data_IF_291328569492
#
_entry.id   IF_291328569492
#
_cell.length_a   1.000
_cell.length_b   1.000
_cell.length_c   1.000
_cell.angle_alpha   90.00
_cell.angle_beta   90.00
_cell.angle_gamma   90.00
#
_symmetry.space_group_name_H-M   'P 1'
#
loop_
_entity.id
_entity.type
_entity.pdbx_description
1 polymer ?
2 non-polymer ?
3 water ?
#
# COMPACT_ATOMS: atom_id res chain seq x y z
N UNK A 2 -12.05 -10.25 14.82
CA UNK A 2 -11.09 -11.04 15.57
C UNK A 2 -10.51 -10.27 16.75
N UNK A 3 -10.64 -8.95 16.70
CA UNK A 3 -10.09 -8.13 17.78
C UNK A 3 -8.61 -7.80 17.52
N UNK A 4 -8.04 -8.31 16.44
CA UNK A 4 -6.64 -8.02 16.15
C UNK A 4 -6.53 -6.61 15.58
N UNK A 5 -5.58 -5.82 16.10
CA UNK A 5 -5.35 -4.46 15.63
C UNK A 5 -3.89 -4.26 15.26
N UNK A 7 -0.95 -1.05 14.43
CA UNK A 7 -0.70 0.40 14.37
C UNK A 7 0.64 0.68 13.71
N UNK A 8 0.69 1.80 13.00
CA UNK A 8 1.96 2.25 12.39
C UNK A 8 2.30 3.63 12.86
N UNK A 9 3.59 3.86 13.12
CA UNK A 9 4.08 5.17 13.54
C UNK A 9 4.90 5.68 12.36
N UNK A 10 4.33 6.59 11.58
CA UNK A 10 4.99 7.06 10.39
C UNK A 10 6.25 7.87 10.57
N UNK A 11 7.25 7.57 9.76
CA UNK A 11 8.47 8.37 9.79
C UNK A 11 9.05 8.35 8.39
N UNK A 12 9.95 9.29 8.12
CA UNK A 12 10.55 9.33 6.80
C UNK A 12 11.64 8.28 6.59
N UNK A 13 12.35 7.85 7.63
CA UNK A 13 13.36 6.81 7.46
C UNK A 13 12.98 5.45 8.09
N UNK A 14 11.91 5.45 8.90
CA UNK A 14 11.51 4.25 9.60
C UNK A 14 10.05 4.40 10.00
N UNK A 15 9.28 3.32 9.89
CA UNK A 15 7.86 3.33 10.26
C UNK A 15 7.71 2.28 11.35
N UNK A 16 7.33 2.71 12.56
CA UNK A 16 7.17 1.73 13.63
C UNK A 16 5.92 0.87 13.42
N UNK A 17 5.95 -0.34 13.97
CA UNK A 17 4.83 -1.27 13.83
C UNK A 17 4.50 -1.92 15.13
N UNK A 18 3.20 -1.98 15.47
CA UNK A 18 2.81 -2.70 16.68
C UNK A 18 1.56 -3.49 16.35
N UNK A 19 1.38 -4.59 17.10
CA UNK A 19 0.20 -5.42 16.91
C UNK A 19 -0.44 -5.55 18.26
N UNK A 20 -1.77 -5.55 18.25
CA UNK A 20 -2.55 -5.65 19.50
C UNK A 20 -3.70 -6.61 19.40
N UNK A 21 -4.24 -7.02 20.56
CA UNK A 21 -5.38 -7.94 20.54
C UNK A 21 -6.40 -7.42 21.53
N UNK A 22 -7.58 -7.13 21.06
CA UNK A 22 -8.62 -6.62 21.98
C UNK A 22 -8.99 -7.72 22.98
N UNK A 23 -8.89 -8.96 22.56
CA UNK A 23 -9.30 -10.10 23.41
C UNK A 23 -8.54 -10.15 24.71
N UNK A 24 -7.24 -9.87 24.63
CA UNK A 24 -6.40 -9.86 25.82
C UNK A 24 -6.14 -8.43 26.31
N UNK A 25 -6.44 -7.44 25.49
CA UNK A 25 -6.22 -6.05 25.90
C UNK A 25 -4.77 -5.61 25.86
N UNK A 26 -3.95 -6.34 25.09
CA UNK A 26 -2.53 -6.01 25.05
C UNK A 26 -1.99 -5.69 23.67
N UNK A 27 -0.78 -5.14 23.65
CA UNK A 27 -0.08 -4.77 22.40
C UNK A 27 1.42 -4.97 22.58
N UNK A 28 2.09 -5.18 21.45
CA UNK A 28 3.53 -5.40 21.46
C UNK A 28 4.18 -4.91 20.18
N UNK A 29 5.48 -4.63 20.24
CA UNK A 29 6.16 -4.14 19.03
C UNK A 29 6.58 -5.27 18.06
N UNK A 30 6.48 -4.95 16.78
CA UNK A 30 7.04 -5.82 15.76
C UNK A 30 8.23 -5.00 15.22
N UNK A 31 9.12 -5.60 14.42
CA UNK A 31 10.26 -4.82 13.90
C UNK A 31 9.77 -3.64 13.02
N UNK A 32 10.37 -2.49 13.21
CA UNK A 32 10.02 -1.32 12.40
C UNK A 32 10.34 -1.60 10.92
N UNK A 33 9.71 -0.83 10.05
CA UNK A 33 9.89 -0.95 8.59
C UNK A 33 10.72 0.23 8.08
N UNK A 34 11.83 -0.05 7.40
CA UNK A 34 12.60 1.05 6.87
C UNK A 34 11.84 1.75 5.74
N UNK A 35 12.06 3.05 5.65
CA UNK A 35 11.43 3.83 4.64
C UNK A 35 12.45 4.69 3.89
N UNK A 36 12.12 4.95 2.63
CA UNK A 36 12.98 5.79 1.75
C UNK A 36 12.12 7.04 1.54
N UNK A 37 12.48 8.11 2.27
CA UNK A 37 11.71 9.37 2.22
C UNK A 37 10.21 9.10 2.36
N UNK A 38 9.88 8.28 3.36
CA UNK A 38 8.52 7.91 3.71
C UNK A 38 7.91 6.73 3.00
N UNK A 39 8.62 6.22 1.98
CA UNK A 39 8.09 5.11 1.19
C UNK A 39 8.66 3.80 1.70
N UNK A 40 7.78 2.88 2.08
CA UNK A 40 8.22 1.57 2.58
C UNK A 40 8.28 0.58 1.44
N UNK A 41 8.81 -0.62 1.72
CA UNK A 41 8.72 -1.72 0.79
C UNK A 41 7.27 -2.21 1.06
N UNK A 42 6.33 -1.89 0.15
CA UNK A 42 4.94 -2.24 0.40
C UNK A 42 4.66 -3.73 0.55
N UNK A 43 5.55 -4.58 0.04
CA UNK A 43 5.32 -6.04 0.19
C UNK A 43 5.42 -6.44 1.70
N UNK A 44 6.18 -5.64 2.49
CA UNK A 44 6.24 -5.95 3.93
C UNK A 44 4.88 -5.72 4.55
N UNK A 45 4.28 -4.57 4.22
CA UNK A 45 2.96 -4.32 4.76
C UNK A 45 1.91 -5.31 4.27
N UNK A 46 1.98 -5.65 2.98
CA UNK A 46 1.07 -6.65 2.44
C UNK A 46 1.17 -7.96 3.23
N UNK A 47 2.39 -8.40 3.51
CA UNK A 47 2.57 -9.62 4.29
C UNK A 47 2.00 -9.50 5.70
N UNK A 48 2.30 -8.41 6.40
CA UNK A 48 1.80 -8.23 7.74
C UNK A 48 0.28 -8.29 7.76
N UNK A 49 -0.36 -7.63 6.78
CA UNK A 49 -1.82 -7.63 6.78
C UNK A 49 -2.44 -8.97 6.47
N UNK A 50 -1.81 -9.70 5.57
CA UNK A 50 -2.35 -11.00 5.21
C UNK A 50 -2.18 -11.98 6.38
N UNK A 51 -1.07 -11.89 7.11
CA UNK A 51 -0.87 -12.82 8.21
C UNK A 51 -1.62 -12.48 9.47
N UNK A 52 -1.68 -11.20 9.83
CA UNK A 52 -2.39 -10.81 11.06
C UNK A 52 -3.88 -10.52 10.88
N UNK A 53 -4.31 -10.25 9.65
CA UNK A 53 -5.71 -9.93 9.35
C UNK A 53 -6.33 -8.98 10.37
N UNK A 54 -5.70 -7.82 10.57
CA UNK A 54 -6.28 -6.89 11.54
C UNK A 54 -7.69 -6.40 11.18
N UNK A 55 -8.46 -6.10 12.23
CA UNK A 55 -9.82 -5.60 11.99
C UNK A 55 -9.69 -4.19 11.41
N UNK A 56 -8.67 -3.48 11.88
CA UNK A 56 -8.40 -2.13 11.37
C UNK A 56 -6.97 -1.78 11.71
N UNK A 57 -6.50 -0.74 11.01
CA UNK A 57 -5.14 -0.25 11.16
C UNK A 57 -5.22 1.14 11.74
N UNK A 58 -4.32 1.46 12.66
CA UNK A 58 -4.28 2.77 13.27
C UNK A 58 -2.95 3.43 12.86
N UNK A 59 -3.01 4.65 12.36
CA UNK A 59 -1.80 5.40 12.03
C UNK A 59 -1.72 6.62 12.93
N UNK A 60 -0.57 6.89 13.51
CA UNK A 60 -0.48 8.08 14.33
C UNK A 60 -0.55 9.35 13.53
N UNK A 61 -1.21 10.38 14.08
CA UNK A 61 -1.26 11.69 13.40
C UNK A 61 -0.28 12.51 14.22
N UNK A 62 0.93 12.77 13.68
CA UNK A 62 1.92 13.51 14.47
C UNK A 62 1.60 14.95 14.64
N UNK A 63 1.79 15.41 15.87
CA UNK A 63 1.52 16.80 16.19
C UNK A 63 2.57 17.33 17.14
N UNK A 64 2.66 18.63 17.20
CA UNK A 64 3.56 19.27 18.14
C UNK A 64 3.00 19.14 19.55
N UNK A 66 1.88 21.26 21.53
CA UNK A 66 0.67 22.04 21.74
C UNK A 66 -0.50 21.58 20.87
N UNK A 67 -0.31 20.52 20.11
CA UNK A 67 -1.43 20.05 19.31
C UNK A 67 -1.58 20.55 17.90
N UNK A 68 -0.72 21.46 17.49
CA UNK A 68 -0.76 21.99 16.14
C UNK A 68 -0.05 21.00 15.19
N UNK A 69 -0.39 21.06 13.90
CA UNK A 69 0.22 20.16 12.94
C UNK A 69 1.65 20.59 12.61
N UNK A 70 2.38 19.65 12.04
CA UNK A 70 3.73 19.91 11.63
C UNK A 70 3.87 19.39 10.21
N UNK A 71 5.03 19.61 9.58
CA UNK A 71 5.25 19.15 8.21
C UNK A 71 4.93 17.66 8.05
N UNK A 72 5.36 16.88 9.02
CA UNK A 72 5.14 15.44 8.96
C UNK A 72 3.70 15.00 8.97
N UNK A 73 2.81 15.83 9.50
CA UNK A 73 1.41 15.47 9.64
C UNK A 73 0.79 15.13 8.27
N UNK A 74 1.04 15.98 7.27
CA UNK A 74 0.50 15.76 5.95
C UNK A 74 1.02 14.49 5.35
N UNK A 75 2.29 14.19 5.57
CA UNK A 75 2.87 12.95 5.01
C UNK A 75 2.30 11.70 5.69
N UNK A 76 2.03 11.79 6.98
CA UNK A 76 1.43 10.65 7.68
C UNK A 76 0.03 10.41 7.14
N UNK A 77 -0.71 11.48 6.85
CA UNK A 77 -2.04 11.32 6.26
C UNK A 77 -1.94 10.64 4.92
N UNK A 78 -0.97 11.02 4.09
CA UNK A 78 -0.81 10.37 2.78
C UNK A 78 -0.52 8.87 2.96
N UNK A 79 0.33 8.56 3.94
CA UNK A 79 0.67 7.16 4.20
C UNK A 79 -0.58 6.36 4.60
N UNK A 80 -1.36 6.91 5.53
CA UNK A 80 -2.61 6.24 5.98
C UNK A 80 -3.54 6.00 4.80
N UNK A 81 -3.66 7.04 3.96
CA UNK A 81 -4.50 6.92 2.76
C UNK A 81 -4.02 5.85 1.81
N UNK A 82 -2.70 5.81 1.57
CA UNK A 82 -2.12 4.82 0.68
C UNK A 82 -2.31 3.36 1.21
N UNK A 83 -2.25 3.15 2.53
CA UNK A 83 -2.50 1.79 3.08
C UNK A 83 -3.95 1.42 2.79
N UNK A 84 -4.85 2.37 2.93
CA UNK A 84 -6.26 2.06 2.69
C UNK A 84 -6.46 1.79 1.19
N UNK A 85 -5.82 2.58 0.35
CA UNK A 85 -6.02 2.41 -1.09
C UNK A 85 -5.44 1.13 -1.64
N UNK A 86 -4.27 0.78 -1.16
CA UNK A 86 -3.59 -0.45 -1.62
C UNK A 86 -4.16 -1.74 -1.07
N UNK A 87 -4.70 -1.71 0.14
CA UNK A 87 -5.13 -2.95 0.78
C UNK A 87 -6.59 -3.05 1.14
N UNK A 88 -7.29 -1.91 1.17
CA UNK A 88 -8.74 -1.94 1.44
C UNK A 88 -9.16 -1.99 2.88
N UNK A 89 -8.19 -2.16 3.75
CA UNK A 89 -8.44 -2.26 5.18
C UNK A 89 -8.85 -0.90 5.76
N UNK A 90 -9.66 -0.93 6.82
CA UNK A 90 -10.06 0.31 7.43
C UNK A 90 -8.87 0.93 8.16
N UNK A 91 -8.63 2.23 7.94
CA UNK A 91 -7.49 2.94 8.58
C UNK A 91 -8.03 4.09 9.37
N UNK A 92 -7.62 4.17 10.63
CA UNK A 92 -8.05 5.24 11.50
C UNK A 92 -6.83 6.03 11.90
N UNK A 93 -6.98 7.34 12.05
CA UNK A 93 -5.84 8.17 12.54
C UNK A 93 -6.02 8.39 14.05
N UNK A 94 -4.94 8.52 14.78
CA UNK A 94 -5.08 8.77 16.22
C UNK A 94 -4.02 9.81 16.56
N UNK A 95 -4.40 10.91 17.24
CA UNK A 95 -3.42 11.97 17.55
C UNK A 95 -2.20 11.44 18.31
N UNK A 96 -1.05 11.95 17.89
CA UNK A 96 0.24 11.55 18.48
C UNK A 96 1.02 12.85 18.73
N UNK A 97 0.79 13.45 19.89
CA UNK A 97 1.52 14.70 20.21
C UNK A 97 2.88 14.39 20.80
N UNK A 98 3.85 15.18 20.41
CA UNK A 98 5.20 15.07 21.00
C UNK A 98 5.12 15.41 22.50
N UNK A 99 5.95 14.75 23.30
CA UNK A 99 6.00 15.05 24.72
C UNK A 99 7.47 14.90 25.14
N UNK A 100 7.79 15.47 26.32
CA UNK A 100 9.15 15.33 26.85
C UNK A 100 9.40 13.98 27.51
N UNK A 101 10.45 13.31 27.07
CA UNK A 101 10.86 12.01 27.66
C UNK A 101 11.67 12.46 28.89
N UNK A 102 11.32 12.09 30.11
CA UNK A 102 12.16 12.69 31.14
C UNK A 102 13.57 12.16 31.25
N UNK A 103 14.43 13.01 31.79
CA UNK A 103 15.84 12.71 31.97
C UNK A 103 16.02 11.51 32.90
N UNK A 111 23.50 0.36 33.74
CA UNK A 111 24.34 -0.53 34.54
C UNK A 111 23.54 -1.72 35.04
N UNK A 112 23.38 -2.71 34.16
CA UNK A 112 22.60 -3.89 34.47
C UNK A 112 21.44 -3.79 33.51
N UNK A 113 21.54 -2.73 32.71
CA UNK A 113 20.61 -2.32 31.65
C UNK A 113 20.27 -3.41 30.62
N UNK A 114 19.02 -3.41 30.16
CA UNK A 114 18.62 -4.34 29.13
C UNK A 114 17.61 -3.65 28.20
N UNK A 115 17.82 -3.80 26.91
CA UNK A 115 16.93 -3.17 25.93
C UNK A 115 16.51 -4.15 24.81
N UNK A 116 15.31 -3.95 24.27
CA UNK A 116 14.84 -4.80 23.17
C UNK A 116 15.79 -4.62 21.99
N UNK A 117 15.71 -5.53 21.01
CA UNK A 117 16.55 -5.37 19.84
C UNK A 117 16.07 -4.10 19.15
N UNK A 118 17.00 -3.47 18.45
CA UNK A 118 16.77 -2.21 17.79
C UNK A 118 15.51 -2.07 16.95
N UNK A 119 15.19 -3.11 16.18
CA UNK A 119 14.01 -3.09 15.32
C UNK A 119 12.73 -2.91 16.12
N UNK A 120 12.64 -3.56 17.27
CA UNK A 120 11.44 -3.37 18.08
C UNK A 120 11.49 -2.06 18.87
N UNK A 121 12.68 -1.63 19.28
CA UNK A 121 12.82 -0.38 20.02
C UNK A 121 12.32 0.74 19.08
N UNK A 122 12.65 0.63 17.79
CA UNK A 122 12.21 1.65 16.80
C UNK A 122 10.69 1.71 16.59
N UNK A 123 9.99 0.70 17.12
CA UNK A 123 8.52 0.62 17.05
C UNK A 123 7.86 0.99 18.36
N UNK A 124 8.63 1.50 19.32
CA UNK A 124 7.98 1.89 20.58
C UNK A 124 6.88 2.89 20.49
N UNK A 125 7.01 3.91 19.61
CA UNK A 125 5.94 4.88 19.50
C UNK A 125 4.71 4.21 18.89
N UNK A 126 4.89 3.20 18.03
CA UNK A 126 3.71 2.57 17.47
C UNK A 126 2.96 1.80 18.62
N UNK A 127 3.69 1.16 19.53
CA UNK A 127 3.04 0.47 20.64
C UNK A 127 2.27 1.52 21.49
N UNK A 128 2.88 2.67 21.75
CA UNK A 128 2.19 3.71 22.54
C UNK A 128 0.93 4.18 21.85
N UNK A 129 0.99 4.38 20.52
CA UNK A 129 -0.17 4.79 19.78
C UNK A 129 -1.28 3.75 19.97
N UNK A 130 -0.94 2.48 19.84
CA UNK A 130 -1.96 1.45 19.88
C UNK A 130 -2.50 1.27 21.29
N UNK A 131 -1.65 1.32 22.33
CA UNK A 131 -2.15 1.21 23.69
C UNK A 131 -3.07 2.42 23.98
N UNK A 132 -2.69 3.60 23.51
CA UNK A 132 -3.51 4.81 23.71
C UNK A 132 -4.87 4.62 23.06
N UNK A 133 -4.86 4.16 21.80
CA UNK A 133 -6.08 3.97 21.06
C UNK A 133 -6.99 2.98 21.82
N UNK A 135 -6.86 2.06 25.09
CA UNK A 135 -7.21 2.57 26.42
C UNK A 135 -8.30 3.60 26.37
N UNK A 136 -8.27 4.44 25.33
CA UNK A 136 -9.26 5.50 25.19
C UNK A 136 -10.58 4.93 24.72
N UNK A 137 -10.62 3.61 24.50
CA UNK A 137 -11.85 2.99 24.10
C UNK A 137 -12.25 3.00 22.66
N UNK A 138 -11.27 3.07 21.78
CA UNK A 138 -11.56 2.99 20.36
C UNK A 138 -11.27 1.54 19.95
N UNK B 2 12.43 -13.54 -18.98
CA UNK B 2 11.71 -13.17 -20.23
C UNK B 2 12.16 -11.80 -20.75
N UNK B 3 12.33 -10.84 -19.84
CA UNK B 3 12.73 -9.52 -20.25
C UNK B 3 11.52 -8.65 -20.58
N UNK B 4 10.32 -9.12 -20.24
CA UNK B 4 9.11 -8.38 -20.55
C UNK B 4 8.34 -7.96 -19.29
N UNK B 5 7.76 -6.78 -19.34
CA UNK B 5 6.90 -6.33 -18.24
C UNK B 5 5.50 -6.24 -18.86
N UNK B 7 1.57 -4.41 -18.11
CA UNK B 7 0.76 -3.53 -17.24
C UNK B 7 -0.69 -3.57 -17.67
N UNK B 8 -1.58 -3.41 -16.69
CA UNK B 8 -3.03 -3.39 -16.93
C UNK B 8 -3.57 -2.07 -16.39
N UNK B 9 -4.50 -1.49 -17.15
CA UNK B 9 -5.19 -0.24 -16.78
C UNK B 9 -6.66 -0.63 -16.61
N UNK B 10 -7.08 -0.81 -15.37
CA UNK B 10 -8.46 -1.30 -15.10
C UNK B 10 -9.50 -0.25 -15.46
N UNK B 11 -10.61 -0.70 -16.08
CA UNK B 11 -11.71 0.16 -16.45
C UNK B 11 -13.00 -0.66 -16.38
N UNK B 12 -14.17 -0.01 -16.46
CA UNK B 12 -15.44 -0.73 -16.35
C UNK B 12 -15.86 -1.42 -17.62
N UNK B 13 -15.55 -0.83 -18.76
CA UNK B 13 -15.93 -1.52 -19.98
C UNK B 13 -14.76 -2.13 -20.72
N UNK B 14 -13.55 -1.82 -20.25
CA UNK B 14 -12.34 -2.22 -20.95
C UNK B 14 -11.16 -2.17 -19.96
N UNK B 15 -10.24 -3.12 -20.09
CA UNK B 15 -8.99 -3.14 -19.30
C UNK B 15 -7.84 -2.99 -20.31
N UNK B 16 -7.07 -1.91 -20.22
CA UNK B 16 -5.98 -1.73 -21.16
C UNK B 16 -4.83 -2.64 -20.80
N UNK B 17 -4.06 -3.05 -21.81
CA UNK B 17 -2.93 -3.93 -21.59
C UNK B 17 -1.72 -3.44 -22.35
N UNK B 18 -0.56 -3.42 -21.72
CA UNK B 18 0.64 -2.97 -22.44
C UNK B 18 1.78 -3.94 -22.06
N UNK B 19 2.74 -4.09 -22.99
CA UNK B 19 3.92 -4.91 -22.74
C UNK B 19 5.17 -4.08 -22.96
N UNK B 20 6.12 -4.25 -22.07
CA UNK B 20 7.33 -3.47 -22.18
C UNK B 20 8.52 -4.40 -22.25
N UNK B 21 9.54 -3.90 -22.95
CA UNK B 21 10.79 -4.60 -23.14
C UNK B 21 11.79 -3.82 -22.32
N UNK B 22 12.24 -4.40 -21.22
CA UNK B 22 13.16 -3.68 -20.37
C UNK B 22 14.44 -3.24 -21.04
N UNK B 23 14.87 -3.91 -22.11
CA UNK B 23 16.15 -3.55 -22.76
C UNK B 23 16.04 -2.41 -23.77
N UNK B 24 14.82 -2.04 -24.13
CA UNK B 24 14.61 -0.92 -25.05
C UNK B 24 13.79 0.14 -24.36
N UNK B 25 13.42 -0.12 -23.11
CA UNK B 25 12.61 0.82 -22.33
C UNK B 25 11.42 1.32 -23.11
N UNK B 26 10.86 0.46 -23.96
CA UNK B 26 9.72 0.82 -24.79
C UNK B 26 8.51 0.05 -24.33
N UNK B 27 7.38 0.75 -24.25
CA UNK B 27 6.12 0.16 -23.83
C UNK B 27 5.17 0.19 -25.02
N UNK B 28 4.52 -0.93 -25.33
CA UNK B 28 3.64 -1.01 -26.47
C UNK B 28 2.25 -1.52 -26.09
N UNK B 29 1.17 -1.01 -26.71
CA UNK B 29 -0.17 -1.48 -26.40
C UNK B 29 -0.58 -2.76 -27.09
N UNK B 30 -1.34 -3.58 -26.38
CA UNK B 30 -1.89 -4.77 -26.96
C UNK B 30 -3.39 -4.45 -26.97
N UNK B 31 -4.19 -5.25 -27.69
CA UNK B 31 -5.63 -4.98 -27.73
C UNK B 31 -6.22 -5.00 -26.33
N UNK B 32 -7.04 -3.99 -26.00
CA UNK B 32 -7.61 -3.95 -24.64
C UNK B 32 -8.50 -5.19 -24.43
N UNK B 33 -8.68 -5.57 -23.18
CA UNK B 33 -9.51 -6.71 -22.82
C UNK B 33 -10.90 -6.23 -22.56
N UNK B 34 -11.86 -6.84 -23.23
CA UNK B 34 -13.21 -6.42 -23.01
C UNK B 34 -13.65 -6.74 -21.59
N UNK B 35 -14.41 -5.83 -20.98
CA UNK B 35 -14.91 -6.07 -19.65
C UNK B 35 -16.41 -5.65 -19.63
N UNK B 36 -17.18 -6.30 -18.77
CA UNK B 36 -18.59 -5.96 -18.63
C UNK B 36 -18.66 -5.58 -17.18
N UNK B 37 -18.82 -4.30 -16.91
CA UNK B 37 -18.90 -3.83 -15.53
C UNK B 37 -17.64 -4.21 -14.78
N UNK B 38 -16.51 -4.06 -15.45
CA UNK B 38 -15.22 -4.38 -14.83
C UNK B 38 -14.88 -5.86 -14.86
N UNK B 39 -15.78 -6.71 -15.35
CA UNK B 39 -15.51 -8.14 -15.40
C UNK B 39 -14.94 -8.63 -16.73
N UNK B 40 -13.67 -9.10 -16.75
CA UNK B 40 -13.03 -9.60 -17.99
C UNK B 40 -13.27 -11.13 -18.16
N UNK B 41 -12.90 -11.64 -19.33
CA UNK B 41 -12.93 -13.08 -19.51
C UNK B 41 -11.55 -13.45 -18.89
N UNK B 42 -11.58 -14.09 -17.73
CA UNK B 42 -10.32 -14.46 -17.07
C UNK B 42 -9.45 -15.38 -17.88
N UNK B 43 -10.02 -16.18 -18.80
CA UNK B 43 -9.15 -17.02 -19.63
C UNK B 43 -8.24 -16.15 -20.53
N UNK B 44 -8.70 -14.92 -20.85
CA UNK B 44 -7.88 -14.07 -21.70
C UNK B 44 -6.70 -13.57 -20.85
N UNK B 45 -6.95 -13.22 -19.59
CA UNK B 45 -5.86 -12.81 -18.69
C UNK B 45 -4.88 -13.96 -18.56
N UNK B 46 -5.36 -15.19 -18.34
CA UNK B 46 -4.42 -16.32 -18.20
C UNK B 46 -3.58 -16.49 -19.46
N UNK B 47 -4.24 -16.37 -20.58
CA UNK B 47 -3.58 -16.52 -21.83
C UNK B 47 -2.44 -15.51 -22.02
N UNK B 48 -2.68 -14.24 -21.72
CA UNK B 48 -1.65 -13.24 -21.88
C UNK B 48 -0.44 -13.57 -21.05
N UNK B 49 -0.67 -14.05 -19.84
CA UNK B 49 0.45 -14.40 -18.98
C UNK B 49 1.27 -15.52 -19.68
N UNK B 50 0.60 -16.43 -20.40
CA UNK B 50 1.33 -17.48 -21.10
C UNK B 50 2.02 -17.03 -22.41
N UNK B 51 1.36 -16.22 -23.23
CA UNK B 51 1.93 -15.75 -24.48
C UNK B 51 3.20 -14.93 -24.11
N UNK B 52 3.18 -14.21 -22.96
CA UNK B 52 4.30 -13.31 -22.61
C UNK B 52 5.26 -13.58 -21.46
N UNK B 53 4.88 -14.44 -20.50
CA UNK B 53 5.71 -14.74 -19.31
C UNK B 53 6.40 -13.50 -18.75
N UNK B 54 5.64 -12.48 -18.43
CA UNK B 54 6.26 -11.27 -17.90
C UNK B 54 6.99 -11.43 -16.58
N UNK B 55 8.10 -10.70 -16.45
CA UNK B 55 8.96 -10.70 -15.25
C UNK B 55 8.25 -9.96 -14.12
N UNK B 56 7.40 -9.01 -14.49
CA UNK B 56 6.62 -8.27 -13.50
C UNK B 56 5.29 -7.91 -14.14
N UNK B 57 4.25 -7.95 -13.33
CA UNK B 57 2.87 -7.65 -13.75
C UNK B 57 2.47 -6.46 -12.90
N UNK B 58 2.05 -5.41 -13.55
CA UNK B 58 1.73 -4.11 -12.89
C UNK B 58 0.29 -3.74 -13.15
N UNK B 59 -0.41 -3.34 -12.09
CA UNK B 59 -1.81 -2.87 -12.28
C UNK B 59 -1.82 -1.43 -11.77
N UNK B 60 -2.39 -0.53 -12.59
CA UNK B 60 -2.47 0.84 -12.13
C UNK B 60 -3.44 0.99 -10.96
N UNK B 61 -3.06 1.77 -9.93
CA UNK B 61 -3.95 2.03 -8.81
C UNK B 61 -4.25 3.54 -8.88
N UNK B 62 -5.50 3.90 -9.19
CA UNK B 62 -5.88 5.30 -9.31
C UNK B 62 -6.05 6.15 -8.09
N UNK B 63 -4.97 6.30 -7.34
CA UNK B 63 -4.96 7.18 -6.18
C UNK B 63 -4.54 8.57 -6.62
N UNK B 64 -5.04 9.56 -5.91
CA UNK B 64 -4.67 10.98 -6.10
C UNK B 64 -3.27 11.18 -5.45
N UNK B 66 -2.43 12.89 -3.01
CA UNK B 66 -2.44 12.89 -1.54
C UNK B 66 -2.86 11.55 -1.00
N UNK B 67 -2.95 10.55 -1.89
CA UNK B 67 -3.31 9.22 -1.43
C UNK B 67 -4.78 8.89 -1.41
N UNK B 68 -5.64 9.88 -1.63
CA UNK B 68 -7.08 9.59 -1.59
C UNK B 68 -7.50 8.85 -2.87
N UNK B 69 -8.70 8.30 -2.84
CA UNK B 69 -9.16 7.48 -3.94
C UNK B 69 -9.93 8.11 -5.05
N UNK B 70 -9.67 7.64 -6.26
CA UNK B 70 -10.52 8.00 -7.38
C UNK B 70 -11.49 6.82 -7.45
N UNK B 71 -12.55 6.96 -8.25
CA UNK B 71 -13.45 5.83 -8.36
C UNK B 71 -12.58 4.79 -9.13
N UNK B 72 -12.88 3.55 -8.90
CA UNK B 72 -12.22 2.42 -9.49
C UNK B 72 -11.03 1.99 -8.67
N UNK B 73 -10.67 2.71 -7.62
CA UNK B 73 -9.52 2.25 -6.83
C UNK B 73 -9.74 0.86 -6.25
N UNK B 74 -10.88 0.61 -5.57
CA UNK B 74 -11.12 -0.67 -5.00
C UNK B 74 -11.21 -1.77 -6.02
N UNK B 75 -11.86 -1.45 -7.14
CA UNK B 75 -11.98 -2.44 -8.18
C UNK B 75 -10.67 -2.76 -8.86
N UNK B 76 -9.77 -1.77 -8.96
CA UNK B 76 -8.45 -2.05 -9.54
C UNK B 76 -7.62 -2.91 -8.57
N UNK B 77 -7.72 -2.57 -7.27
CA UNK B 77 -7.05 -3.37 -6.25
C UNK B 77 -7.57 -4.84 -6.26
N UNK B 78 -8.90 -5.01 -6.37
CA UNK B 78 -9.42 -6.36 -6.38
C UNK B 78 -8.96 -7.12 -7.59
N UNK B 79 -8.94 -6.45 -8.74
CA UNK B 79 -8.48 -7.08 -9.97
C UNK B 79 -7.03 -7.59 -9.78
N UNK B 80 -6.16 -6.74 -9.25
CA UNK B 80 -4.81 -7.12 -9.01
C UNK B 80 -4.72 -8.31 -8.05
N UNK B 81 -5.49 -8.27 -6.97
CA UNK B 81 -5.48 -9.38 -6.01
C UNK B 81 -5.95 -10.69 -6.65
N UNK B 82 -6.94 -10.60 -7.52
CA UNK B 82 -7.47 -11.79 -8.20
C UNK B 82 -6.51 -12.36 -9.21
N UNK B 83 -5.70 -11.52 -9.89
CA UNK B 83 -4.71 -12.08 -10.79
C UNK B 83 -3.73 -12.88 -9.90
N UNK B 84 -3.33 -12.28 -8.79
CA UNK B 84 -2.43 -12.95 -7.89
C UNK B 84 -3.04 -14.23 -7.28
N UNK B 85 -4.29 -14.15 -6.85
CA UNK B 85 -4.93 -15.29 -6.20
C UNK B 85 -5.57 -16.27 -7.15
N UNK B 86 -5.09 -16.27 -8.39
CA UNK B 86 -5.67 -17.14 -9.39
C UNK B 86 -4.57 -17.76 -10.18
N UNK B 87 -3.61 -16.93 -10.59
CA UNK B 87 -2.55 -17.42 -11.41
C UNK B 87 -1.26 -17.56 -10.66
N UNK B 88 -1.31 -17.29 -9.35
CA UNK B 88 -0.13 -17.46 -8.50
C UNK B 88 1.06 -16.61 -8.86
N UNK B 89 0.81 -15.47 -9.46
CA UNK B 89 1.87 -14.58 -9.83
C UNK B 89 1.88 -13.31 -8.94
N UNK B 90 3.05 -12.71 -8.80
CA UNK B 90 3.15 -11.51 -7.99
C UNK B 90 2.64 -10.33 -8.83
N UNK B 91 1.85 -9.46 -8.23
CA UNK B 91 1.34 -8.34 -9.02
C UNK B 91 1.74 -7.09 -8.27
N UNK B 92 2.29 -6.12 -8.98
CA UNK B 92 2.69 -4.81 -8.37
C UNK B 92 1.61 -3.76 -8.59
N UNK B 93 1.26 -3.02 -7.53
CA UNK B 93 0.27 -1.94 -7.76
C UNK B 93 1.10 -0.67 -7.98
N UNK B 94 0.80 0.04 -9.07
CA UNK B 94 1.51 1.26 -9.39
C UNK B 94 0.61 2.42 -9.00
N UNK B 95 0.99 3.16 -7.95
CA UNK B 95 0.21 4.32 -7.47
C UNK B 95 0.34 5.41 -8.54
N UNK B 96 -0.82 5.77 -9.13
CA UNK B 96 -0.82 6.75 -10.21
C UNK B 96 -0.64 8.18 -9.75
N UNK B 97 -0.69 8.46 -8.43
CA UNK B 97 -0.41 9.80 -7.86
C UNK B 97 -1.02 10.88 -8.74
N UNK B 98 -2.33 10.75 -8.93
CA UNK B 98 -2.98 11.65 -9.88
C UNK B 98 -3.05 13.07 -9.44
N UNK B 99 -3.03 13.96 -10.44
CA UNK B 99 -2.93 15.41 -10.22
C UNK B 99 -4.13 16.18 -9.67
N UNK B 100 -4.64 15.72 -8.55
CA UNK B 100 -5.76 16.33 -7.87
C UNK B 100 -5.83 15.85 -6.46
N UNK B 101 -6.55 16.59 -5.63
CA UNK B 101 -6.77 16.15 -4.26
C UNK B 101 -8.29 16.06 -4.03
N UNK B 102 -9.07 16.08 -5.12
CA UNK B 102 -10.54 15.95 -5.09
C UNK B 102 -10.81 14.45 -4.84
N UNK B 103 -11.32 14.09 -3.66
CA UNK B 103 -11.57 12.67 -3.34
C UNK B 103 -12.98 12.19 -3.68
N UNK B 121 -12.23 2.03 -25.64
CA UNK B 121 -11.46 0.80 -25.57
C UNK B 121 -10.10 0.99 -26.23
N UNK B 122 -9.12 1.40 -25.43
CA UNK B 122 -7.78 1.60 -25.93
C UNK B 122 -6.85 1.23 -24.78
N UNK B 123 -5.61 0.91 -25.11
CA UNK B 123 -4.66 0.54 -24.09
C UNK B 123 -3.65 1.66 -23.90
N UNK B 124 -4.02 2.87 -24.30
CA UNK B 124 -3.08 3.99 -24.18
C UNK B 124 -2.71 4.31 -22.75
N UNK B 125 -3.63 4.21 -21.81
CA UNK B 125 -3.23 4.53 -20.44
C UNK B 125 -2.38 3.43 -19.87
N UNK B 126 -2.59 2.18 -20.28
CA UNK B 126 -1.72 1.11 -19.76
C UNK B 126 -0.28 1.37 -20.24
N UNK B 127 -0.10 1.89 -21.44
CA UNK B 127 1.26 2.20 -21.96
C UNK B 127 1.86 3.32 -21.03
N UNK B 128 1.07 4.35 -20.72
CA UNK B 128 1.50 5.45 -19.82
C UNK B 128 1.91 4.89 -18.48
N UNK B 129 1.09 3.99 -17.92
CA UNK B 129 1.40 3.41 -16.62
C UNK B 129 2.73 2.63 -16.71
N UNK B 130 2.87 1.83 -17.76
CA UNK B 130 4.07 1.02 -17.90
C UNK B 130 5.31 1.89 -18.08
N UNK B 131 5.21 2.97 -18.86
CA UNK B 131 6.40 3.86 -19.03
C UNK B 131 6.76 4.50 -17.68
N UNK B 132 5.76 4.86 -16.87
CA UNK B 132 6.00 5.47 -15.57
C UNK B 132 6.73 4.47 -14.67
N UNK B 133 6.25 3.22 -14.70
CA UNK B 133 6.86 2.18 -13.90
C UNK B 133 8.30 1.96 -14.34
N UNK B 135 10.25 4.11 -15.69
CA UNK B 135 11.07 5.27 -15.35
C UNK B 135 11.43 5.39 -13.86
N UNK B 136 10.45 5.07 -13.00
CA UNK B 136 10.62 5.19 -11.54
C UNK B 136 11.12 3.94 -10.84
N UNK B 137 10.85 2.79 -11.44
CA UNK B 137 11.17 1.54 -10.79
C UNK B 137 10.00 0.98 -9.98
N UNK B 138 8.88 1.70 -9.96
CA UNK B 138 7.68 1.28 -9.24
C UNK B 138 6.49 2.09 -9.74
#
# INVERSE_FOLDING_TARGET
>A
XSGTLXAFDFGTKSIGVAVGQRITGTARPLPAIKAQDGTPDWNIIERLLKEWQPDEIIVGLPLNXDGTEQPLTARARKFANRIHGRFGVEVKLHDERLSTVEARSGLFEQGGYRALNKGKVDSASAVIILESYXEQGY
>B
XSGTLXAFDFGTKSIGVAVGQRITGTARPLPAIKAQDGTPDWNIIERLLKEWQPDEIIVGLPLNXDGTEQPLTARARKFANRIHGRFGVEVKLHDERLSTVEARSGLFEQGGYRALNKGKVDSASAVIILESYXEQGY
#
